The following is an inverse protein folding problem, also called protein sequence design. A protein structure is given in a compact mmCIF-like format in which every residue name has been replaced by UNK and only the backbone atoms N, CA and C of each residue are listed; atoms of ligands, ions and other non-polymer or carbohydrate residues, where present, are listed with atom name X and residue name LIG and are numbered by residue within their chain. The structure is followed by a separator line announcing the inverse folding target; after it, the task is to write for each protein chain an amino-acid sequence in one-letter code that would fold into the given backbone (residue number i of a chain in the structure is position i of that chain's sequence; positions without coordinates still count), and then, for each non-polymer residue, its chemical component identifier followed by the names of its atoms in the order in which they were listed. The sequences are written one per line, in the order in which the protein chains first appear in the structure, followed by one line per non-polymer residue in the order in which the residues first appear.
data_IF_323100248654
#
_entry.id   IF_323100248654
#
_cell.length_a   1.000
_cell.length_b   1.000
_cell.length_c   1.000
_cell.angle_alpha   90.00
_cell.angle_beta   90.00
_cell.angle_gamma   90.00
#
_symmetry.space_group_name_H-M   'P 1'
#
loop_
_entity.id
_entity.type
_entity.pdbx_description
1 polymer ?
#
# COMPACT_ATOMS: atom_id res chain seq x y z
N UNK A 1 -37.62 43.03 2.33
CA UNK A 1 -38.15 41.97 1.44
C UNK A 1 -36.53 40.84 1.00
N UNK A 2 -36.49 39.97 2.31
CA UNK A 2 -35.76 38.64 1.69
C UNK A 2 -34.89 37.97 0.32
N UNK A 3 -33.40 38.38 1.18
CA UNK A 3 -32.47 37.16 0.25
C UNK A 3 -32.07 36.44 1.78
N UNK A 4 -33.07 35.50 2.02
CA UNK A 4 -32.17 34.25 3.52
C UNK A 4 -32.50 33.20 2.53
N UNK A 5 -31.64 32.27 1.33
CA UNK A 5 -31.95 31.18 1.59
C UNK A 5 -30.46 30.47 1.21
N UNK A 6 -30.39 29.67 2.10
CA UNK A 6 -29.19 28.14 2.21
C UNK A 6 -27.55 28.61 1.71
N UNK A 7 -26.70 28.95 3.11
CA UNK A 7 -25.85 28.69 3.30
C UNK A 7 -25.60 27.62 4.64
N UNK A 8 -26.23 26.18 4.43
CA UNK A 8 -25.99 25.59 5.74
C UNK A 8 -25.75 23.94 5.03
N UNK A 9 -24.55 23.98 4.68
CA UNK A 9 -24.06 22.58 4.37
C UNK A 9 -22.68 22.37 4.93
N UNK A 10 -21.81 23.30 5.55
CA UNK A 10 -20.61 23.18 6.09
C UNK A 10 -19.90 24.28 7.03
N UNK A 11 -19.13 24.07 7.95
CA UNK A 11 -19.20 25.34 8.74
C UNK A 11 -17.88 26.42 8.63
N UNK A 12 -17.34 25.89 7.51
CA UNK A 12 -15.96 26.61 7.44
C UNK A 12 -15.34 26.33 6.15
N UNK A 13 -14.35 27.04 5.47
CA UNK A 13 -13.94 26.58 3.69
C UNK A 13 -12.82 25.20 3.90
N UNK A 14 -12.57 24.94 5.02
CA UNK A 14 -11.44 24.15 5.78
C UNK A 14 -12.09 22.64 5.50
N UNK A 15 -13.32 22.55 5.79
CA UNK A 15 -14.24 21.74 5.66
C UNK A 15 -14.22 21.03 4.91
N UNK A 16 -14.91 22.05 3.49
CA UNK A 16 -15.11 21.77 2.18
C UNK A 16 -13.28 21.21 1.67
N UNK A 17 -12.56 22.09 2.04
CA UNK A 17 -11.28 21.36 1.03
C UNK A 17 -10.93 20.22 1.99
N UNK A 18 -11.28 19.61 2.95
CA UNK A 18 -11.26 18.39 3.55
C UNK A 18 -11.99 17.46 2.82
N UNK A 19 -13.04 17.64 3.03
CA UNK A 19 -14.00 16.46 1.83
C UNK A 19 -13.82 16.41 0.96
N UNK A 20 -13.37 17.57 0.13
CA UNK A 20 -13.15 17.44 -1.53
C UNK A 20 -11.68 16.57 -1.24
N UNK A 21 -10.56 16.48 -0.26
CA UNK A 21 -9.43 16.04 -0.40
C UNK A 21 -9.93 14.09 -0.16
N UNK A 22 -10.50 14.16 0.90
CA UNK A 22 -11.14 12.91 1.17
C UNK A 22 -11.82 12.12 -0.25
N UNK A 23 -12.76 13.12 -1.29
CA UNK A 23 -13.38 12.16 -2.16
C UNK A 23 -12.37 12.13 -3.12
N UNK A 24 -11.27 12.82 -3.05
CA UNK A 24 -10.08 13.06 -4.53
C UNK A 24 -9.43 11.28 -4.04
N UNK A 25 -8.90 11.53 -2.80
CA UNK A 25 -8.24 9.77 -2.13
C UNK A 25 -9.64 8.93 -2.40
N UNK A 26 -10.44 8.77 -1.69
CA UNK A 26 -11.43 7.96 -2.34
C UNK A 26 -11.38 7.38 -3.97
N UNK A 27 -12.14 8.65 -4.84
CA UNK A 27 -11.83 8.50 -6.03
C UNK A 27 -10.24 7.54 -6.73
N UNK A 28 -9.42 7.99 -6.25
CA UNK A 28 -7.73 7.83 -6.60
C UNK A 28 -7.95 6.04 -6.17
N UNK A 29 -8.28 5.78 -4.80
CA UNK A 29 -8.37 4.43 -4.18
C UNK A 29 -9.22 3.41 -5.05
N UNK A 30 -10.20 4.25 -5.94
CA UNK A 30 -11.32 3.17 -6.44
C UNK A 30 -10.66 3.01 -7.71
N UNK A 31 -9.84 3.99 -8.50
CA UNK A 31 -9.06 3.67 -9.76
C UNK A 31 -7.92 2.70 -9.44
N UNK A 32 -7.22 2.52 -8.49
CA UNK A 32 -5.84 1.40 -8.29
C UNK A 32 -6.62 0.26 -7.83
N UNK A 33 -7.87 0.24 -7.36
CA UNK A 33 -8.98 -1.17 -6.89
C UNK A 33 -9.19 -1.81 -8.72
N UNK A 34 -9.97 -0.95 -9.26
CA UNK A 34 -10.13 -0.78 -10.67
C UNK A 34 -9.16 -1.35 -11.60
N UNK A 35 -7.98 -0.79 -11.37
CA UNK A 35 -6.71 -1.55 -11.88
C UNK A 35 -6.08 -2.34 -11.79
N UNK A 36 -6.36 -2.98 -10.59
CA UNK A 36 -5.73 -4.05 -10.32
C UNK A 36 -6.73 -5.63 -10.05
N UNK A 37 -7.77 -5.04 -10.67
CA UNK A 37 -9.20 -6.02 -10.53
C UNK A 37 -8.38 -7.35 -11.58
N UNK A 38 -8.81 -8.54 -11.02
CA UNK A 38 -8.95 -9.90 -11.26
C UNK A 38 -7.26 -10.25 -11.02
N UNK A 39 -6.05 -9.57 -10.52
CA UNK A 39 -5.04 -9.84 -10.06
C UNK A 39 -5.52 -10.72 -8.87
N UNK A 40 -4.32 -11.87 -8.62
CA UNK A 40 -4.69 -12.64 -7.83
C UNK A 40 -3.29 -12.47 -6.90
N UNK A 41 -2.20 -12.49 -7.67
CA UNK A 41 -0.60 -12.72 -7.30
C UNK A 41 -0.81 -11.02 -6.48
N UNK A 42 0.01 -11.50 -5.42
CA UNK A 42 0.70 -10.07 -4.06
C UNK A 42 1.17 -9.55 -4.82
N UNK A 43 2.38 -10.17 -5.70
CA UNK A 43 3.51 -9.64 -6.12
C UNK A 43 3.16 -8.58 -7.08
N UNK A 44 2.45 -9.20 -8.23
CA UNK A 44 1.71 -8.42 -9.24
C UNK A 44 0.96 -7.11 -8.79
N UNK A 45 0.14 -7.66 -7.60
CA UNK A 45 -0.59 -6.30 -7.24
C UNK A 45 -0.14 -5.03 -6.20
N UNK A 46 0.78 -5.23 -5.63
CA UNK A 46 1.81 -4.55 -5.05
C UNK A 46 2.52 -3.74 -6.30
N UNK A 47 2.88 -4.21 -7.12
CA UNK A 47 4.01 -3.70 -8.09
C UNK A 47 2.99 -2.67 -9.21
N UNK A 48 1.74 -3.36 -9.19
CA UNK A 48 1.11 -2.80 -10.17
C UNK A 48 0.40 -1.11 -9.14
N UNK A 49 0.07 -1.36 -8.01
CA UNK A 49 -0.12 -0.42 -7.24
C UNK A 49 0.70 1.05 -6.52
N UNK A 50 2.23 0.14 -7.18
CA UNK A 50 3.28 1.47 -6.68
C UNK A 50 3.53 1.91 -8.36
N UNK A 51 3.08 1.19 -9.26
CA UNK A 51 3.43 1.75 -10.55
C UNK A 51 2.30 2.73 -10.88
N UNK A 52 1.15 2.23 -10.79
CA UNK A 52 0.23 3.50 -10.55
C UNK A 52 0.08 4.17 -10.12
N UNK A 53 0.51 3.98 -8.29
CA UNK A 53 0.60 5.35 -7.53
C UNK A 53 1.50 6.18 -8.64
N UNK A 54 2.80 5.51 -8.61
CA UNK A 54 4.13 6.99 -8.86
C UNK A 54 3.42 7.21 -10.62
N UNK A 55 3.22 6.46 -11.19
CA UNK A 55 2.81 7.07 -12.58
C UNK A 55 1.58 7.98 -12.94
N UNK A 56 0.35 8.14 -11.71
CA UNK A 56 -0.43 8.75 -12.07
C UNK A 56 -0.38 9.94 -11.00
N UNK A 57 0.66 10.30 -9.81
CA UNK A 57 0.67 11.58 -8.93
C UNK A 57 2.18 11.91 -9.51
N UNK A 58 2.96 11.10 -10.36
CA UNK A 58 4.47 12.27 -10.82
C UNK A 58 3.96 13.29 -11.08
N UNK A 59 4.95 14.68 -11.37
CA UNK A 59 4.51 15.75 -12.04
C UNK A 59 3.01 16.62 -11.54
N UNK A 60 2.43 16.32 -10.59
CA UNK A 60 1.37 17.19 -9.80
C UNK A 60 1.99 18.12 -8.98
N UNK A 61 1.86 19.29 -8.62
CA UNK A 61 2.72 20.12 -8.23
C UNK A 61 2.37 20.64 -6.45
N UNK A 62 0.58 20.43 -6.52
CA UNK A 62 0.28 20.24 -5.22
C UNK A 62 0.72 19.07 -4.55
N UNK A 63 0.55 17.81 -5.14
CA UNK A 63 1.18 16.51 -4.16
C UNK A 63 2.76 16.68 -4.12
N UNK A 64 3.79 17.88 -5.12
CA UNK A 64 4.99 17.71 -4.63
C UNK A 64 5.21 18.74 -3.47
N UNK A 65 4.80 19.49 -3.42
CA UNK A 65 4.47 20.58 -2.55
C UNK A 65 3.94 20.32 -1.19
N UNK A 66 2.99 19.38 -1.04
CA UNK A 66 3.00 18.54 0.10
C UNK A 66 4.10 17.60 0.66
N UNK A 67 4.20 17.08 -0.34
CA UNK A 67 5.05 16.08 -0.19
C UNK A 67 6.87 16.45 0.62
N UNK A 68 6.78 17.22 0.06
CA UNK A 68 8.27 18.57 0.56
C UNK A 68 8.23 19.36 1.71
N UNK A 69 6.94 19.67 1.62
CA UNK A 69 6.26 20.33 3.37
C UNK A 69 6.98 19.86 4.20
N UNK A 70 7.43 20.65 5.34
CA UNK A 70 8.27 20.53 6.41
C UNK A 70 7.73 20.99 7.45
N UNK A 71 7.00 20.53 8.82
CA UNK A 71 6.67 21.29 9.96
C UNK A 71 8.12 21.06 11.46
N UNK A 72 8.13 21.72 11.19
CA UNK A 72 9.29 21.23 12.73
C UNK A 72 10.02 20.14 12.62
N UNK A 73 10.57 20.22 11.41
CA UNK A 73 11.47 18.69 11.11
C UNK A 73 10.66 17.36 10.42
N UNK A 74 9.11 17.37 10.74
CA UNK A 74 8.58 16.33 10.56
C UNK A 74 7.51 16.70 8.97
N UNK A 75 7.33 16.07 8.37
CA UNK A 75 6.07 16.30 6.79
C UNK A 75 4.74 16.55 7.56
N UNK A 76 4.48 17.51 6.54
CA UNK A 76 3.09 18.33 6.56
C UNK A 76 2.32 16.91 6.93
N UNK A 77 2.02 16.39 6.10
CA UNK A 77 1.18 15.07 5.48
C UNK A 77 2.51 14.03 5.18
N UNK A 78 2.67 13.06 5.92
CA UNK A 78 3.23 11.53 5.72
C UNK A 78 2.33 10.67 5.01
N UNK A 79 2.79 10.12 3.74
CA UNK A 79 2.10 8.82 2.86
C UNK A 79 2.04 7.90 3.92
N UNK A 80 2.80 7.43 4.76
CA UNK A 80 2.77 6.73 5.62
C UNK A 80 2.44 6.89 6.76
N UNK A 81 1.61 7.97 7.14
CA UNK A 81 0.50 8.27 8.20
C UNK A 81 -0.50 6.89 8.72
N UNK A 82 0.09 7.00 9.82
CA UNK A 82 -1.15 5.95 10.64
C UNK A 82 -2.74 5.90 9.60
N UNK A 83 -3.36 7.26 9.70
CA UNK A 83 -4.40 7.11 8.86
C UNK A 83 -4.19 6.93 7.03
N UNK A 84 -3.44 7.30 6.38
CA UNK A 84 -2.83 7.03 5.49
C UNK A 84 -2.63 5.05 5.20
N UNK A 85 -1.64 4.25 6.56
CA UNK A 85 -1.36 3.16 6.27
C UNK A 85 -3.05 2.51 6.40
N UNK A 86 -3.84 3.65 6.87
CA UNK A 86 -5.63 2.12 7.27
C UNK A 86 -6.47 2.00 6.09
N UNK A 87 -6.05 3.50 4.86
CA UNK A 87 -6.60 3.56 3.96
C UNK A 87 -6.27 2.15 3.03
N UNK A 88 -4.83 2.35 2.98
CA UNK A 88 -4.38 1.58 2.22
C UNK A 88 -4.63 -0.04 2.52
N UNK A 89 -4.37 -0.22 3.83
CA UNK A 89 -4.76 -1.60 4.30
C UNK A 89 -6.15 -2.06 3.82
N UNK A 90 -7.50 -1.38 4.13
CA UNK A 90 -8.91 -1.13 3.48
C UNK A 90 -8.85 -1.18 2.02
N UNK A 91 -8.63 -1.17 1.19
CA UNK A 91 -7.72 -1.06 -0.30
C UNK A 91 -7.46 -2.92 -0.33
N UNK A 92 -6.95 -2.71 0.64
CA UNK A 92 -5.84 -3.89 0.53
C UNK A 92 -6.70 -5.13 0.51
N UNK A 93 -7.76 -5.10 1.63
CA UNK A 93 -8.56 -5.80 1.87
C UNK A 93 -9.79 -5.66 0.62
N UNK A 94 -9.93 -5.38 0.09
CA UNK A 94 -10.95 -5.24 -1.45
C UNK A 94 -10.54 -5.63 -2.90
N UNK A 95 -8.90 -5.94 -2.70
CA UNK A 95 -8.43 -6.53 -3.92
C UNK A 95 -8.70 -8.26 -4.10
N UNK A 96 -8.29 -9.13 -5.19
CA UNK A 96 -8.90 -10.49 -4.93
C UNK A 96 -7.98 -11.28 -4.90
N UNK A 97 -7.22 -10.84 -3.91
CA UNK A 97 -5.89 -11.45 -3.55
C UNK A 97 -6.38 -12.50 -1.80
N UNK A 98 -6.07 -13.35 -1.84
CA UNK A 98 -6.40 -14.30 -0.92
C UNK A 98 -4.71 -14.20 0.18
N UNK A 99 -5.08 -12.95 0.87
CA UNK A 99 -3.78 -11.96 1.29
C UNK A 99 -3.39 -13.88 3.08
N UNK A 100 -4.20 -14.21 3.45
CA UNK A 100 -4.05 -15.90 3.89
C UNK A 100 -3.20 -16.78 3.35
N UNK A 101 -3.58 -17.16 2.55
CA UNK A 101 -3.03 -18.41 1.62
C UNK A 101 -1.46 -18.13 1.24
N UNK A 102 -1.42 -16.66 1.34
CA UNK A 102 0.01 -15.69 0.92
C UNK A 102 0.73 -16.20 1.82
N UNK A 103 0.56 -16.03 3.09
CA UNK A 103 0.90 -15.94 4.43
C UNK A 103 1.22 -15.04 5.07
N UNK A 104 0.08 -13.92 4.84
CA UNK A 104 -0.11 -12.55 5.76
C UNK A 104 -1.30 -12.68 6.53
N UNK A 105 -0.89 -12.21 8.03
CA UNK A 105 -1.77 -12.24 9.06
C UNK A 105 -2.65 -10.53 8.96
N UNK A 106 -3.03 -10.15 10.31
CA UNK A 106 -3.38 -9.06 9.95
C UNK A 106 -2.36 -8.05 10.35
N UNK A 107 -0.90 -8.38 11.00
CA UNK A 107 0.20 -7.36 11.52
C UNK A 107 0.69 -7.16 9.94
N UNK A 108 1.41 -8.28 9.40
CA UNK A 108 1.98 -8.36 8.33
C UNK A 108 1.33 -7.35 7.13
N UNK A 109 0.27 -7.63 6.82
CA UNK A 109 -0.41 -7.01 5.84
C UNK A 109 -0.77 -5.57 6.12
N UNK A 110 -0.71 -5.10 7.50
CA UNK A 110 -0.72 -3.44 7.69
C UNK A 110 1.18 -3.15 7.86
N UNK A 111 2.01 -4.18 7.53
CA UNK A 111 3.01 -3.67 7.31
C UNK A 111 3.85 -3.47 6.22
N UNK A 112 3.24 -4.72 5.16
CA UNK A 112 2.78 -4.59 3.86
C UNK A 112 2.46 -3.38 3.33
N UNK A 113 1.23 -2.76 3.86
CA UNK A 113 0.56 -1.82 3.31
C UNK A 113 1.73 -0.22 3.62
N UNK A 114 2.13 -0.39 4.88
CA UNK A 114 2.91 0.65 5.07
C UNK A 114 4.52 0.44 4.18
N UNK A 115 4.79 -0.18 3.63
CA UNK A 115 5.87 -0.81 2.89
C UNK A 115 5.51 -0.09 1.64
N UNK A 116 4.56 -0.48 0.87
CA UNK A 116 3.85 -0.14 -0.18
C UNK A 116 3.83 1.72 -0.54
N UNK A 117 3.22 2.12 0.71
CA UNK A 117 3.27 3.64 0.68
C UNK A 117 4.59 4.58 1.14
N UNK A 118 5.30 4.02 1.93
CA UNK A 118 6.99 4.34 1.46
C UNK A 118 7.51 4.05 0.67
N UNK A 119 7.04 2.91 -0.55
CA UNK A 119 7.83 3.06 -1.82
C UNK A 119 7.18 3.92 -2.74
N UNK A 120 6.34 4.14 -3.10
CA UNK A 120 5.31 4.89 -3.14
C UNK A 120 5.84 6.43 -3.46
N UNK A 121 6.24 7.04 -1.89
CA UNK A 121 6.39 8.16 -1.13
C UNK A 121 8.03 8.69 -1.72
N UNK A 122 8.98 7.21 -1.21
CA UNK A 122 10.60 7.43 -1.98
C UNK A 122 10.54 8.09 -3.39
N UNK A 123 9.67 7.23 -4.68
CA UNK A 123 9.85 7.47 -5.67
C UNK A 123 9.44 8.52 -6.21
N UNK A 124 8.48 9.33 -5.52
CA UNK A 124 7.52 10.71 -5.94
C UNK A 124 8.65 11.79 -5.25
N UNK A 125 10.07 11.27 -4.11
CA UNK A 125 10.43 12.30 -3.33
C UNK A 125 11.58 12.25 -4.16
N UNK A 126 12.19 11.74 -4.51
CA UNK A 126 13.48 11.06 -5.26
C UNK A 126 13.89 10.27 -6.31
N UNK A 127 12.91 10.41 -7.83
CA UNK A 127 12.63 9.64 -9.09
C UNK A 127 13.96 9.47 -9.16
N UNK A 128 14.84 10.07 -9.09
CA UNK A 128 16.60 9.78 -9.65
C UNK A 128 16.36 10.68 -11.08
N UNK A 129 17.50 10.34 -11.35
CA UNK A 129 18.37 11.29 -13.00
C UNK A 129 17.39 10.50 -14.17
N UNK A 130 17.11 9.47 -14.36
CA UNK A 130 16.10 8.98 -15.34
C UNK A 130 15.00 8.10 -14.20
N UNK A 131 13.73 9.45 -14.25
CA UNK A 131 12.61 8.23 -14.07
C UNK A 131 12.09 7.17 -14.78
N UNK A 132 11.80 6.26 -13.93
CA UNK A 132 11.34 4.78 -14.58
C UNK A 132 10.66 5.11 -14.48
N UNK A 133 9.97 4.21 -15.96
CA UNK A 133 8.50 4.51 -16.50
C UNK A 133 7.86 3.07 -16.86
N UNK A 134 6.46 2.59 -17.03
CA UNK A 134 6.30 1.32 -17.44
C UNK A 134 6.85 -0.01 -17.28
N UNK A 135 7.18 0.12 -18.24
CA UNK A 135 7.85 -1.87 -17.94
C UNK A 135 8.99 -1.81 -16.54
N UNK A 136 9.54 -0.56 -17.11
CA UNK A 136 11.03 -0.65 -16.37
C UNK A 136 10.96 -0.38 -14.77
N UNK A 137 9.75 0.45 -14.49
CA UNK A 137 9.49 0.53 -13.18
C UNK A 137 8.82 -0.74 -12.72
N UNK A 138 7.98 -1.53 -13.14
CA UNK A 138 7.45 -2.69 -12.53
C UNK A 138 8.70 -3.71 -12.18
N UNK A 139 9.10 -3.90 -13.26
CA UNK A 139 10.85 -4.64 -13.39
C UNK A 139 11.22 -3.98 -11.87
N UNK A 140 11.38 -3.01 -11.77
CA UNK A 140 12.46 -2.43 -10.41
C UNK A 140 11.73 -2.54 -9.27
N UNK A 141 10.55 -2.50 -9.18
CA UNK A 141 9.73 -2.85 -8.18
C UNK A 141 9.89 -3.70 -7.76
N UNK A 142 9.09 -4.45 -8.51
CA UNK A 142 8.95 -6.79 -9.05
C UNK A 142 10.31 -6.65 -8.03
N UNK A 143 11.79 -6.73 -8.53
CA UNK A 143 12.94 -6.86 -8.16
C UNK A 143 13.34 -7.39 -6.71
N UNK A 144 12.89 -5.94 -6.23
CA UNK A 144 13.02 -5.75 -4.69
C UNK A 144 11.99 -5.61 -3.51
N UNK A 145 10.70 -5.43 -4.13
CA UNK A 145 9.49 -5.83 -3.14
C UNK A 145 8.98 -7.27 -3.43
N UNK A 146 9.53 -7.97 -4.97
CA UNK A 146 8.74 -9.38 -4.89
C UNK A 146 9.33 -10.56 -3.86
N UNK A 147 10.17 -10.54 -3.75
CA UNK A 147 11.37 -11.51 -2.69
C UNK A 147 10.63 -11.08 -1.48
N UNK A 148 10.42 -10.11 -1.09
CA UNK A 148 9.71 -9.63 0.63
C UNK A 148 8.38 -9.90 0.63
N UNK A 149 7.85 -9.82 -0.27
CA UNK A 149 6.07 -10.65 -0.56
C UNK A 149 6.26 -11.73 -0.36
N UNK A 150 6.84 -12.67 -1.36
CA UNK A 150 6.77 -13.99 -1.42
C UNK A 150 7.13 -14.47 0.35
N UNK A 151 8.21 -14.07 0.84
CA UNK A 151 9.05 -14.64 1.66
C UNK A 151 8.19 -15.30 2.86
N UNK A 152 6.97 -14.21 3.76
CA UNK A 152 6.05 -15.04 4.58
C UNK A 152 5.44 -16.50 4.26
N UNK A 153 5.10 -16.56 2.71
CA UNK A 153 4.66 -17.98 2.29
C UNK A 153 5.75 -18.67 2.73
N UNK A 154 6.93 -18.58 2.43
CA UNK A 154 8.22 -19.43 2.09
C UNK A 154 8.14 -19.98 3.61
N UNK A 155 8.10 -18.91 4.60
CA UNK A 155 8.86 -19.05 5.76
C UNK A 155 7.35 -19.78 6.82
N UNK A 156 5.89 -19.64 6.66
CA UNK A 156 5.15 -20.70 6.68
C UNK A 156 5.00 -22.06 6.28
N UNK A 157 5.53 -21.89 5.41
CA UNK A 157 5.50 -23.48 4.95
C UNK A 157 6.58 -24.72 5.29
N UNK A 158 7.72 -23.49 5.39
CA UNK A 158 8.63 -24.54 6.46
C UNK A 158 8.86 -24.52 7.73
N UNK A 159 8.15 -23.81 8.29
CA UNK A 159 7.15 -24.15 9.69
C UNK A 159 6.83 -25.49 9.95
N UNK A 160 5.39 -25.37 9.14
CA UNK A 160 4.74 -26.35 8.91
C UNK A 160 5.35 -27.49 8.55
N UNK A 161 6.28 -27.68 7.82
CA UNK A 161 6.89 -29.06 7.27
C UNK A 161 8.22 -29.33 8.66
N UNK A 162 8.73 -28.68 9.33
CA UNK A 162 8.91 -28.87 10.95
C UNK A 162 8.18 -29.45 11.79
N UNK A 163 7.17 -29.00 11.97
CA UNK A 163 6.03 -29.38 12.56
C UNK A 163 5.62 -30.34 12.40
N UNK A 164 5.92 -31.10 10.99
CA UNK A 164 5.01 -32.25 10.21
C UNK A 164 6.37 -33.74 10.45
N UNK A 165 7.67 -32.97 10.83
CA UNK A 165 8.21 -33.83 10.87
C UNK A 165 8.80 -34.81 12.18
N UNK A 166 8.55 -33.92 13.50
CA UNK A 166 8.69 -34.38 14.62
C UNK A 166 8.46 -35.99 15.30
N UNK A 167 7.45 -37.26 14.74
CA UNK A 167 7.59 -37.98 14.99
C UNK A 167 8.76 -39.18 14.44
N UNK A 168 9.00 -38.88 13.23
CA UNK A 168 10.22 -39.70 12.57
C UNK A 168 11.69 -39.75 13.83
N UNK A 169 11.48 -38.81 14.79
CA UNK A 169 12.83 -38.76 15.73
C UNK A 169 12.49 -39.77 17.30
N UNK A 170 10.85 -40.13 17.35
CA UNK A 170 10.52 -40.77 18.47
C UNK A 170 10.44 -42.06 18.59
N UNK A 171 10.28 -41.88 17.39
CA UNK A 171 10.59 -43.86 16.40
C UNK A 171 11.97 -44.26 16.63
N UNK A 172 12.71 -43.37 16.70
CA UNK A 172 13.85 -44.54 16.37
C UNK A 172 14.89 -44.03 17.62
N UNK A 173 14.29 -43.83 18.62
CA UNK A 173 14.69 -43.91 20.24
C UNK A 173 13.95 -44.94 20.84
N UNK A 174 13.41 -45.16 20.22
CA UNK A 174 12.41 -46.55 20.93
C UNK A 174 12.63 -47.92 20.44
N UNK A 175 13.50 -47.83 19.32
CA UNK A 175 13.68 -49.22 18.69
C UNK A 175 15.35 -49.27 18.81
N UNK A 176 15.82 -48.82 20.40
CA UNK A 176 17.07 -49.32 20.58
C UNK A 176 17.30 -49.36 22.20
#
# INVERSE_FOLDING_TARGET
MTRQTVYRYFPNADALLMASGMRAVNGFIDQVAHHVSGLKDPVAVVVECVAFGVENLSGDPQLESLLTARNDGEAVTSLSSDTAISVCLSAFHQFDVDWELHGFDTPGLRELAEMTLRTVQSMLTDPGQEPREGLALRRFVARWLGPAIVYPRMTSLSIRERQASPDRQIEAERST
#
